data_IF_401836376856
#
_entry.id   IF_401836376856
#
_cell.length_a   1.000
_cell.length_b   1.000
_cell.length_c   1.000
_cell.angle_alpha   90.00
_cell.angle_beta   90.00
_cell.angle_gamma   90.00
#
_symmetry.space_group_name_H-M   'P 1'
#
loop_
_entity.id
_entity.type
_entity.pdbx_description
1 polymer ?
#
# COMPACT_ATOMS: atom_id res chain seq x y z
N UNK A 1 -23.46 12.85 -0.63
CA UNK A 1 -22.41 12.41 -1.12
C UNK A 1 -23.21 11.63 -2.64
N UNK A 2 -23.38 11.74 -3.81
CA UNK A 2 -23.76 11.45 -4.97
C UNK A 2 -23.59 9.88 -5.06
N UNK A 3 -25.03 9.10 -5.96
CA UNK A 3 -24.52 7.73 -6.11
C UNK A 3 -24.23 7.25 -7.23
N UNK A 4 -23.11 6.68 -7.01
CA UNK A 4 -21.65 6.49 -8.31
C UNK A 4 -22.78 4.74 -8.78
N UNK A 5 -23.10 4.38 -9.65
CA UNK A 5 -23.29 3.51 -10.26
C UNK A 5 -22.32 2.51 -10.91
N UNK A 6 -22.34 0.73 -10.39
CA UNK A 6 -21.61 0.14 -10.16
C UNK A 6 -21.63 -1.10 -9.04
N UNK A 7 -21.26 -2.78 -9.51
CA UNK A 7 -20.88 -3.64 -8.48
C UNK A 7 -19.87 -3.85 -7.83
N UNK A 8 -19.92 -3.55 -6.48
CA UNK A 8 -18.41 -3.63 -5.92
C UNK A 8 -17.33 -4.64 -6.69
N UNK A 9 -16.06 -5.09 -6.54
CA UNK A 9 -15.45 -6.10 -7.42
C UNK A 9 -15.62 -7.28 -6.73
N UNK A 10 -15.58 -7.04 -5.51
CA UNK A 10 -15.80 -8.72 -4.72
C UNK A 10 -16.74 -9.59 -5.26
N UNK A 11 -17.62 -8.97 -5.52
CA UNK A 11 -19.20 -9.92 -5.95
C UNK A 11 -19.05 -10.30 -7.60
N UNK A 12 -18.23 -9.25 -8.16
CA UNK A 12 -18.33 -9.75 -9.67
C UNK A 12 -16.92 -10.19 -10.04
N UNK A 13 -16.08 -10.47 -9.02
CA UNK A 13 -14.77 -11.39 -9.39
C UNK A 13 -14.57 -12.38 -10.39
N UNK A 14 -15.35 -13.26 -9.64
CA UNK A 14 -15.57 -14.74 -9.60
C UNK A 14 -15.76 -14.45 -11.52
N UNK A 15 -16.96 -13.90 -11.88
CA UNK A 15 -17.14 -13.85 -13.30
C UNK A 15 -16.34 -13.14 -14.23
N UNK A 16 -15.13 -12.86 -13.64
CA UNK A 16 -14.48 -12.02 -14.72
C UNK A 16 -13.22 -12.47 -15.63
N UNK A 17 -12.94 -12.97 -16.88
CA UNK A 17 -12.33 -13.43 -17.59
C UNK A 17 -10.85 -12.11 -17.44
N UNK A 18 -9.69 -13.18 -17.81
CA UNK A 18 -8.48 -12.22 -17.79
C UNK A 18 -8.65 -11.16 -18.58
N UNK A 19 -8.65 -11.35 -19.51
CA UNK A 19 -9.11 -9.77 -20.29
C UNK A 19 -9.68 -8.65 -19.69
N UNK A 20 -10.85 -8.93 -19.40
CA UNK A 20 -11.77 -7.85 -18.24
C UNK A 20 -10.83 -7.74 -17.11
N UNK A 21 -9.98 -8.50 -16.19
CA UNK A 21 -9.18 -8.43 -15.29
C UNK A 21 -8.22 -7.47 -16.08
N UNK A 22 -7.39 -7.52 -17.10
CA UNK A 22 -6.27 -6.81 -17.70
C UNK A 22 -7.03 -5.38 -17.84
N UNK A 23 -8.43 -5.00 -18.13
CA UNK A 23 -8.90 -3.39 -18.30
C UNK A 23 -8.57 -3.12 -16.66
N UNK A 24 -8.91 -3.84 -15.57
CA UNK A 24 -9.15 -3.42 -14.52
C UNK A 24 -7.40 -3.22 -13.78
N UNK A 25 -6.67 -3.75 -14.53
CA UNK A 25 -4.96 -3.35 -13.77
C UNK A 25 -5.40 -2.14 -14.38
N UNK A 26 -5.26 -1.62 -15.67
CA UNK A 26 -4.98 -0.47 -16.31
C UNK A 26 -5.80 0.68 -16.06
N UNK A 27 -6.72 0.14 -15.80
CA UNK A 27 -7.68 1.59 -15.09
C UNK A 27 -7.25 1.67 -14.10
N UNK A 28 -6.83 0.85 -12.71
CA UNK A 28 -6.70 1.30 -11.05
C UNK A 28 -5.00 1.52 -11.09
N UNK A 29 -4.27 1.00 -12.10
CA UNK A 29 -3.10 2.20 -12.60
C UNK A 29 -3.18 3.50 -12.63
N UNK A 30 -3.83 3.62 -13.57
CA UNK A 30 -4.07 5.16 -14.55
C UNK A 30 -5.27 5.43 -12.58
N UNK A 31 -5.83 5.12 -12.11
CA UNK A 31 -6.22 6.26 -10.90
C UNK A 31 -5.09 6.08 -9.84
N UNK A 32 -4.04 5.27 -9.41
CA UNK A 32 -3.28 5.33 -8.45
C UNK A 32 -1.94 6.30 -8.83
N UNK A 33 -2.09 6.57 -10.04
CA UNK A 33 -0.88 7.42 -10.47
C UNK A 33 -1.30 8.67 -10.37
N UNK A 34 -2.42 8.93 -10.29
CA UNK A 34 -3.16 10.12 -10.98
C UNK A 34 -3.37 10.75 -9.39
N UNK A 35 -4.05 9.74 -8.41
CA UNK A 35 -3.55 9.99 -6.80
C UNK A 35 -2.24 10.48 -6.34
N UNK A 36 -1.11 9.35 -7.11
CA UNK A 36 0.64 9.93 -7.01
C UNK A 36 1.22 11.18 -6.92
N UNK A 37 0.45 11.76 -7.78
CA UNK A 37 0.72 13.03 -8.38
C UNK A 37 0.07 13.88 -7.32
N UNK A 38 -0.71 14.03 -6.62
CA UNK A 38 -0.83 14.83 -5.51
C UNK A 38 0.57 14.44 -4.54
N UNK A 39 1.83 15.44 -4.10
CA UNK A 39 2.26 15.07 -3.15
C UNK A 39 2.39 15.58 -1.72
N UNK A 40 2.74 14.99 -0.81
CA UNK A 40 2.48 15.78 0.81
C UNK A 40 4.02 16.06 0.89
N UNK A 41 3.95 17.05 1.91
CA UNK A 41 5.11 17.21 2.77
C UNK A 41 5.52 16.63 3.79
N UNK A 42 4.44 15.88 4.58
CA UNK A 42 4.50 14.94 5.44
C UNK A 42 3.37 13.90 5.51
N UNK A 43 3.95 12.81 6.38
CA UNK A 43 2.54 12.01 6.39
C UNK A 43 1.85 11.80 7.41
N UNK A 44 0.84 11.77 6.96
CA UNK A 44 -0.62 12.30 7.81
C UNK A 44 -1.96 12.01 7.15
N UNK A 45 -3.19 13.06 7.50
CA UNK A 45 -4.72 12.69 7.05
C UNK A 45 -4.45 14.36 5.77
N UNK A 46 -5.42 14.10 4.88
CA UNK A 46 -5.78 14.94 3.86
C UNK A 46 -5.44 16.45 4.86
N UNK A 47 -5.94 16.88 5.49
CA UNK A 47 -6.48 17.81 6.21
C UNK A 47 -5.02 18.29 7.22
N UNK A 48 -4.11 17.41 7.47
CA UNK A 48 -2.95 17.65 8.32
C UNK A 48 -2.88 17.18 9.42
N UNK A 49 -4.18 16.72 9.64
CA UNK A 49 -4.43 15.69 11.04
C UNK A 49 -3.62 14.81 11.18
N UNK A 50 -3.83 13.86 11.93
CA UNK A 50 -3.55 12.07 12.43
C UNK A 50 -3.49 11.62 10.96
N UNK A 51 -2.34 10.85 11.42
CA UNK A 51 -2.22 9.45 10.33
C UNK A 51 -3.47 8.38 10.98
N UNK A 52 -4.41 7.76 10.37
CA UNK A 52 -5.42 7.09 10.62
C UNK A 52 -5.08 5.71 9.86
N UNK A 53 -5.05 4.76 10.67
CA UNK A 53 -4.42 3.66 10.67
C UNK A 53 -5.12 2.29 11.30
N UNK A 54 -5.28 1.64 10.59
CA UNK A 54 -5.56 0.08 11.01
C UNK A 54 -4.85 -0.83 11.60
N UNK A 55 -4.21 -0.99 13.02
CA UNK A 55 -3.19 -1.79 13.27
C UNK A 55 -3.19 -3.34 13.01
N UNK A 56 -2.34 -4.36 13.50
CA UNK A 56 -2.53 -5.90 13.63
C UNK A 56 -3.23 -5.99 14.77
N UNK A 57 -4.02 -5.35 15.69
CA UNK A 57 -5.28 -5.55 16.55
C UNK A 57 -6.07 -5.46 16.20
N UNK A 58 -6.86 -4.57 14.68
CA UNK A 58 -8.03 -4.53 13.97
C UNK A 58 -8.54 -3.00 14.83
N UNK A 59 -7.75 -2.51 15.64
CA UNK A 59 -8.18 -1.11 16.08
C UNK A 59 -7.50 0.33 15.22
N UNK A 60 -8.47 0.73 14.97
CA UNK A 60 -8.24 1.78 14.35
C UNK A 60 -7.30 3.22 15.62
N UNK A 61 -6.10 3.40 15.30
CA UNK A 61 -5.65 4.30 15.56
C UNK A 61 -5.18 5.42 14.84
N UNK A 62 -5.17 6.72 15.77
CA UNK A 62 -4.92 7.99 15.45
C UNK A 62 -3.53 9.16 15.97
N UNK A 63 -2.41 9.05 15.29
CA UNK A 63 -0.80 9.62 15.82
C UNK A 63 -0.94 10.71 15.03
N UNK A 64 0.19 11.81 15.68
CA UNK A 64 0.45 12.86 15.04
C UNK A 64 1.62 13.00 13.75
N UNK A 65 1.44 13.58 13.05
CA UNK A 65 2.15 13.69 11.62
C UNK A 65 3.52 13.09 11.95
N UNK A 66 3.84 11.91 10.93
CA UNK A 66 5.43 11.31 10.77
C UNK A 66 6.12 12.34 9.83
N UNK A 67 7.39 13.24 10.33
CA UNK A 67 8.51 13.64 9.38
C UNK A 67 8.79 13.16 8.51
N UNK A 68 9.13 11.63 8.77
CA UNK A 68 9.98 10.89 7.61
C UNK A 68 9.20 9.30 7.54
N UNK A 69 9.95 9.14 6.49
CA UNK A 69 9.11 7.35 6.34
C UNK A 69 9.99 6.73 7.20
N UNK A 70 10.88 7.11 7.76
CA UNK A 70 11.82 5.87 9.08
C UNK A 70 11.09 5.78 10.02
N UNK A 71 10.44 7.06 10.94
CA UNK A 71 9.75 6.95 12.20
C UNK A 71 8.36 6.47 11.68
N UNK A 72 8.09 6.69 10.61
CA UNK A 72 6.66 6.53 10.09
C UNK A 72 6.58 4.51 10.07
N UNK A 73 7.97 4.09 9.72
CA UNK A 73 8.11 2.92 9.82
C UNK A 73 8.38 2.00 11.03
N UNK A 74 9.20 3.07 12.30
CA UNK A 74 8.81 2.13 13.17
C UNK A 74 8.02 2.06 13.92
N UNK A 75 6.87 3.26 13.82
CA UNK A 75 5.33 2.90 14.62
C UNK A 75 4.48 2.25 13.75
N UNK A 76 4.77 1.71 13.12
CA UNK A 76 3.68 0.41 11.98
C UNK A 76 4.74 -0.92 12.78
N UNK A 77 5.87 -0.92 13.07
CA UNK A 77 6.26 -2.10 13.96
C UNK A 77 6.19 -2.50 15.27
N UNK A 78 6.16 -0.95 15.75
CA UNK A 78 5.38 -0.78 17.13
C UNK A 78 4.14 -1.79 17.68
N UNK A 79 3.35 -0.91 16.54
CA UNK A 79 1.72 -1.47 16.20
C UNK A 79 1.57 -2.68 15.64
N UNK A 80 2.48 -3.43 15.60
CA UNK A 80 2.43 -5.09 15.17
C UNK A 80 1.71 -4.89 13.90
N UNK A 81 2.14 -3.36 12.71
CA UNK A 81 1.95 -3.64 11.37
C UNK A 81 2.77 -4.94 10.78
N UNK A 82 2.93 -5.75 10.52
CA UNK A 82 3.79 -6.35 9.50
C UNK A 82 3.70 -6.14 8.11
N UNK A 83 4.29 -4.95 7.59
CA UNK A 83 4.61 -4.38 6.20
C UNK A 83 5.67 -5.56 5.13
N UNK A 84 6.98 -6.25 6.23
CA UNK A 84 7.64 -6.72 5.66
C UNK A 84 7.88 -7.96 5.12
N UNK A 85 6.27 -8.81 5.30
CA UNK A 85 6.04 -10.09 4.55
C UNK A 85 5.78 -9.80 3.33
N UNK A 86 5.44 -8.65 2.69
CA UNK A 86 5.52 -8.63 1.03
C UNK A 86 6.53 -8.07 0.30
N UNK A 87 7.75 -7.95 0.63
CA UNK A 87 9.09 -8.04 0.09
C UNK A 87 9.66 -9.02 -0.18
N UNK A 88 9.87 -9.98 1.04
CA UNK A 88 10.61 -11.57 1.07
C UNK A 88 9.88 -13.23 0.74
N UNK A 89 8.85 -12.64 -0.37
CA UNK A 89 8.23 -13.67 -0.40
C UNK A 89 8.37 -14.66 -1.61
N UNK A 90 9.18 -13.61 -2.75
CA UNK A 90 9.69 -13.93 -3.94
C UNK A 90 11.40 -14.26 -3.85
N UNK A 91 11.71 -14.71 -2.80
CA UNK A 91 13.35 -14.23 -3.04
C UNK A 91 13.87 -15.77 -2.32
N UNK A 92 14.09 -16.56 -3.37
CA UNK A 92 14.86 -17.19 -3.58
C UNK A 92 16.77 -16.87 -3.54
N UNK A 93 17.36 -17.18 -2.32
CA UNK A 93 18.14 -17.05 -1.41
C UNK A 93 19.22 -16.91 -2.20
N UNK A 94 19.78 -15.49 -3.48
CA UNK A 94 21.52 -15.47 -3.54
C UNK A 94 21.93 -14.82 -2.51
N UNK A 95 22.56 -14.94 -1.53
CA UNK A 95 23.37 -13.98 -0.91
C UNK A 95 24.26 -13.21 -1.69
N UNK A 96 23.93 -11.61 -1.53
CA UNK A 96 25.11 -10.78 -1.76
C UNK A 96 24.94 -9.87 -0.60
N UNK A 97 26.43 -10.57 -0.78
CA UNK A 97 27.32 -9.25 0.59
C UNK A 97 27.60 -7.94 -0.40
N UNK A 98 26.58 -7.10 0.35
CA UNK A 98 26.72 -5.92 0.10
C UNK A 98 26.87 -5.01 1.32
N UNK A 99 28.27 -4.08 1.39
CA UNK A 99 28.95 -3.77 2.34
C UNK A 99 28.11 -2.71 3.63
N UNK A 100 28.16 -2.53 4.56
CA UNK A 100 27.73 -1.76 5.45
C UNK A 100 27.85 0.21 5.35
N UNK A 101 28.72 0.33 4.27
CA UNK A 101 29.27 1.41 4.09
C UNK A 101 28.55 2.51 2.96
N UNK A 102 27.41 1.75 2.40
CA UNK A 102 27.06 2.28 1.21
C UNK A 102 25.27 3.07 1.28
N UNK A 103 24.97 2.54 2.51
CA UNK A 103 23.79 2.45 3.10
C UNK A 103 23.24 4.00 4.14
N UNK A 104 24.39 4.50 4.32
CA UNK A 104 24.16 6.15 4.83
C UNK A 104 24.39 7.12 4.12
N UNK A 105 24.24 6.92 3.21
CA UNK A 105 24.23 8.36 1.93
C UNK A 105 23.40 8.09 0.95
N UNK A 106 22.51 7.11 0.67
CA UNK A 106 21.21 7.30 -0.83
C UNK A 106 20.33 7.07 0.62
N UNK A 107 19.86 7.85 1.92
CA UNK A 107 18.52 8.37 2.09
C UNK A 107 17.69 9.32 1.19
N UNK A 108 17.58 9.10 0.22
CA UNK A 108 16.57 9.80 -0.55
C UNK A 108 15.25 10.01 0.04
N UNK A 109 15.23 11.35 0.46
CA UNK A 109 13.88 11.54 1.06
C UNK A 109 12.99 10.82 0.47
N UNK A 110 12.21 9.82 1.00
CA UNK A 110 11.22 9.00 0.37
C UNK A 110 9.97 10.45 0.30
N UNK A 111 9.41 9.56 -1.49
CA UNK A 111 8.45 10.65 -1.52
C UNK A 111 7.14 10.44 -0.88
N UNK A 112 6.65 11.00 -0.44
CA UNK A 112 5.09 11.13 -0.03
C UNK A 112 4.34 11.80 -0.84
N UNK A 113 3.15 10.90 -1.03
CA UNK A 113 2.54 11.03 -2.03
C UNK A 113 0.81 10.57 -1.61
N UNK A 114 -0.41 10.89 -2.58
CA UNK A 114 -1.53 10.69 -1.64
C UNK A 114 -2.02 9.43 -2.10
N UNK A 115 -2.47 8.91 -0.88
CA UNK A 115 -3.17 7.05 -1.06
C UNK A 115 -4.02 7.14 -0.67
N UNK A 116 -4.67 6.32 -0.98
CA UNK A 116 -6.19 5.52 -0.71
C UNK A 116 -6.31 4.76 0.38
N UNK A 117 -5.27 4.24 0.76
CA UNK A 117 -5.10 3.34 2.21
C UNK A 117 -5.41 2.21 2.35
N UNK A 118 -7.00 2.13 1.71
CA UNK A 118 -7.53 0.76 1.37
C UNK A 118 -8.15 -0.06 0.42
N UNK A 119 -7.40 0.29 -0.82
CA UNK A 119 -7.73 -0.40 -2.06
C UNK A 119 -7.79 -2.20 -1.95
N UNK A 120 -8.96 -2.24 -1.44
CA UNK A 120 -9.87 -3.84 -1.72
C UNK A 120 -10.70 -3.90 -2.50
N UNK A 121 -11.40 -5.22 -2.84
CA UNK A 121 -12.16 -5.49 -3.83
C UNK A 121 -13.52 -4.63 -3.44
N UNK A 122 -14.11 -4.52 -2.45
CA UNK A 122 -14.89 -4.16 -1.78
C UNK A 122 -15.51 -2.84 -1.99
N UNK A 123 -14.18 -2.09 -1.99
CA UNK A 123 -13.61 -0.54 -2.05
C UNK A 123 -13.85 -0.30 -4.07
N UNK A 124 -13.73 -1.29 -4.31
CA UNK A 124 -13.51 -0.73 -6.18
C UNK A 124 -15.13 -1.00 -6.16
N UNK A 125 -15.55 0.12 -7.31
CA UNK A 125 -16.69 -0.17 -7.79
C UNK A 125 -16.75 -0.34 -9.60
N UNK A 126 -17.34 -1.36 -10.36
CA UNK A 126 -17.09 -1.74 -11.65
C UNK A 126 -18.33 -1.38 -12.16
N UNK A 127 -18.17 -1.53 -13.72
CA UNK A 127 -19.88 -1.20 -14.26
C UNK A 127 -20.05 -3.01 -15.28
N UNK A 128 -20.89 -3.14 -15.80
CA UNK A 128 -21.10 -4.28 -16.52
C UNK A 128 -19.95 -4.32 -17.65
N UNK A 129 -19.28 -3.43 -18.16
CA UNK A 129 -18.52 -3.57 -19.13
C UNK A 129 -17.20 -4.15 -18.74
N UNK A 130 -17.19 -4.22 -16.78
CA UNK A 130 -15.70 -4.76 -16.88
C UNK A 130 -14.58 -3.29 -16.20
N UNK A 131 -15.05 -2.10 -16.65
CA UNK A 131 -14.15 -0.97 -16.21
C UNK A 131 -14.43 -0.57 -14.99
N UNK A 132 -13.60 0.26 -14.49
CA UNK A 132 -13.77 0.57 -12.64
C UNK A 132 -14.01 2.13 -12.83
N UNK A 133 -15.28 2.12 -12.24
CA UNK A 133 -16.47 3.45 -12.33
C UNK A 133 -15.94 4.44 -10.78
N UNK A 134 -15.43 3.67 -9.85
CA UNK A 134 -14.99 4.28 -8.39
C UNK A 134 -14.10 3.75 -7.85
N UNK A 135 -13.67 4.62 -7.44
CA UNK A 135 -13.10 3.88 -5.92
C UNK A 135 -13.51 4.54 -4.54
N UNK A 136 -14.27 4.07 -3.90
CA UNK A 136 -15.40 4.27 -2.81
C UNK A 136 -14.45 3.85 -1.10
N UNK A 137 -14.74 4.51 -0.02
CA UNK A 137 -14.40 4.10 1.27
C UNK A 137 -12.87 4.97 1.78
N UNK A 138 -12.49 5.97 1.47
CA UNK A 138 -11.62 7.01 1.65
C UNK A 138 -11.38 7.50 3.31
N UNK A 139 -11.67 6.59 3.83
CA UNK A 139 -11.89 6.61 5.47
C UNK A 139 -10.44 6.99 5.71
N UNK A 140 -9.51 5.71 5.42
CA UNK A 140 -7.81 5.95 5.44
C UNK A 140 -7.31 6.51 4.68
N UNK A 141 -7.43 7.40 3.38
CA UNK A 141 -6.89 8.27 2.92
C UNK A 141 -6.06 9.22 3.52
N UNK A 142 -4.72 9.80 2.34
CA UNK A 142 -3.83 10.56 3.22
C UNK A 142 -2.57 11.15 2.19
N UNK A 143 -1.87 11.08 2.99
CA UNK A 143 -0.25 10.96 2.18
C UNK A 143 0.69 10.32 3.65
N UNK A 144 0.94 9.09 2.42
CA UNK A 144 1.93 8.58 3.04
C UNK A 144 3.17 8.09 2.37
N UNK A 145 4.08 7.60 2.78
CA UNK A 145 4.84 6.89 1.17
C UNK A 145 4.48 5.81 0.13
N UNK A 146 4.53 5.95 -0.98
CA UNK A 146 4.61 5.50 -2.01
C UNK A 146 4.29 3.98 -1.57
N UNK A 147 5.21 3.16 -0.68
CA UNK A 147 4.68 1.53 -0.62
C UNK A 147 3.70 1.07 -0.14
N UNK A 148 2.68 2.36 1.06
CA UNK A 148 1.86 2.41 1.66
C UNK A 148 0.42 1.63 0.83
N UNK A 149 0.14 2.36 -0.14
CA UNK A 149 -0.94 1.46 -1.17
C UNK A 149 -0.81 0.37 -1.09
N UNK A 150 0.12 -0.28 -1.70
CA UNK A 150 0.46 -2.12 -2.32
C UNK A 150 0.57 -2.67 -0.84
N UNK A 151 1.39 -1.89 0.40
CA UNK A 151 1.12 -2.58 1.68
C UNK A 151 -0.21 -3.02 2.00
N UNK A 152 -0.72 -1.99 2.28
CA UNK A 152 -2.33 -2.33 2.64
C UNK A 152 -2.73 -2.86 1.90
N UNK A 153 -3.17 -2.57 1.08
CA UNK A 153 -3.88 -3.37 -0.24
C UNK A 153 -3.46 -4.91 -0.39
N UNK A 154 -2.31 -5.40 -0.02
CA UNK A 154 -1.95 -6.98 -0.02
C UNK A 154 -2.21 -7.09 1.20
N UNK A 155 -2.68 -7.14 2.14
CA UNK A 155 -3.44 -7.63 3.87
C UNK A 155 -4.38 -8.27 3.31
N UNK A 156 -5.48 -7.93 1.93
CA UNK A 156 -6.42 -8.42 1.93
C UNK A 156 -6.17 -9.83 0.70
N UNK A 157 -6.29 -11.28 1.45
CA UNK A 157 -5.99 -12.43 0.76
C UNK A 157 -6.62 -13.63 0.00
N UNK A 158 -8.08 -12.97 -0.13
CA UNK A 158 -8.94 -13.94 -0.09
C UNK A 158 -8.69 -13.18 -2.18
N UNK A 159 -9.28 -14.04 -2.75
CA UNK A 159 -9.95 -14.27 -4.10
C UNK A 159 -9.03 -14.38 -5.16
N UNK A 160 -7.36 -14.30 -5.19
CA UNK A 160 -6.00 -14.20 -5.51
C UNK A 160 -5.87 -12.11 -5.67
N UNK A 161 -6.40 -11.54 -5.49
CA UNK A 161 -6.62 -10.75 -5.13
C UNK A 161 -4.97 -10.42 -4.81
N UNK A 162 -4.10 -11.01 -4.10
CA UNK A 162 -2.56 -10.85 -4.61
C UNK A 162 -1.54 -10.27 -5.66
N UNK A 163 -2.01 -11.53 -6.58
CA UNK A 163 -1.65 -11.61 -8.00
C UNK A 163 -2.16 -10.31 -8.71
N UNK A 164 -3.12 -9.99 -9.04
CA UNK A 164 -3.59 -8.97 -8.95
C UNK A 164 -3.28 -7.48 -8.61
N UNK A 165 -2.44 -7.13 -7.55
CA UNK A 165 -1.71 -6.52 -6.94
C UNK A 165 -0.71 -6.36 -7.88
N UNK A 166 0.12 -7.05 -8.05
CA UNK A 166 1.22 -7.47 -8.43
C UNK A 166 1.38 -6.93 -9.99
N UNK A 167 0.03 -7.63 -10.22
CA UNK A 167 -0.14 -6.76 -12.09
C UNK A 167 -0.33 -5.18 -11.53
N UNK A 168 -0.96 -4.46 -10.85
CA UNK A 168 -1.38 -2.96 -10.08
C UNK A 168 0.25 -2.73 -10.18
N UNK A 169 0.98 -3.20 -9.65
CA UNK A 169 2.42 -2.84 -8.61
C UNK A 169 3.23 -3.11 -9.25
N UNK A 170 3.79 -3.43 -9.90
CA UNK A 170 4.89 -4.63 -11.00
C UNK A 170 6.12 -4.05 -10.64
N UNK A 171 6.50 -2.82 -10.14
CA UNK A 171 7.86 -2.49 -9.41
C UNK A 171 8.11 -2.78 -7.75
N UNK A 172 8.69 -3.36 -7.76
CA UNK A 172 8.93 -3.53 -6.13
C UNK A 172 9.32 -2.92 -5.03
N UNK A 173 9.81 -1.55 -5.71
CA UNK A 173 9.77 -0.39 -4.92
C UNK A 173 8.63 -0.01 -4.36
N UNK A 174 7.57 -0.38 -5.14
CA UNK A 174 6.33 0.25 -4.47
C UNK A 174 5.64 -0.65 -3.69
N UNK A 175 6.62 -2.17 -3.32
CA UNK A 175 6.03 -3.01 -1.89
C UNK A 175 6.37 -2.66 -0.57
N UNK A 176 7.56 -1.69 -0.86
CA UNK A 176 8.14 -1.40 0.47
C UNK A 176 9.45 -2.01 0.49
N UNK A 177 10.49 -1.30 1.84
CA UNK A 177 12.02 -2.01 2.00
C UNK A 177 11.77 -3.77 2.93
N UNK A 178 12.22 -4.76 2.66
CA UNK A 178 12.88 -5.82 3.33
C UNK A 178 14.16 -5.18 4.44
N UNK A 179 13.86 -4.32 5.24
CA UNK A 179 14.60 -3.89 6.30
C UNK A 179 15.52 -5.09 6.58
N UNK A 180 16.78 -4.71 6.85
CA UNK A 180 17.82 -5.93 7.22
C UNK A 180 17.47 -5.73 8.56
N UNK A 181 17.08 -7.36 9.12
CA UNK A 181 17.50 -7.18 11.05
C UNK A 181 18.51 -6.80 11.22
N UNK A 182 18.45 -5.61 12.18
CA UNK A 182 19.61 -5.58 12.90
C UNK A 182 19.27 -6.27 13.59
N UNK A 183 20.30 -7.34 13.72
CA UNK A 183 20.63 -8.09 14.71
C UNK A 183 21.64 -7.64 15.74
N UNK A 184 20.89 -7.49 16.72
CA UNK A 184 21.18 -7.05 18.34
C UNK A 184 20.32 -6.55 19.38
N UNK A 185 19.81 -7.02 19.81
CA UNK A 185 19.98 -7.04 21.14
C UNK A 185 20.00 -8.19 22.30
N UNK A 186 21.15 -8.51 22.97
CA UNK A 186 21.79 -9.63 23.54
C UNK A 186 21.08 -9.19 25.01
N UNK A 187 20.08 -9.60 25.10
CA UNK A 187 19.68 -9.60 27.08
C UNK A 187 20.61 -10.27 27.84
N UNK A 188 20.92 -8.89 28.84
CA UNK A 188 22.04 -9.57 29.86
C UNK A 188 21.16 -10.42 30.84
#
# INVERSE_FOLDING_TARGET
MDFVPGDPLDNVWEGLNDGQKDVLVEDLRKYVSELRELKGKRIGALNGGPTRLITGYQTVQEEWPFESEGLFNQFQEIQGIDTRMHASQDDDSSQSDDSLQDKETRQEKAEIVFTHGDLVPRNILVNDKGNITALVDWEFAGYYPKYWEYSRASRETTMGWKDFLVRVFPNKDDWGSAGTRSSTVRRR
#
